data_IF_853348176799
#
_entry.id   IF_853348176799
#
_cell.length_a   1.000
_cell.length_b   1.000
_cell.length_c   1.000
_cell.angle_alpha   90.00
_cell.angle_beta   90.00
_cell.angle_gamma   90.00
#
_symmetry.space_group_name_H-M   'P 1'
#
loop_
_entity.id
_entity.type
_entity.pdbx_description
1 polymer ?
#
# COMPACT_ATOMS: atom_id res chain seq x y z
N UNK A 1 3.28 1.24 6.47
CA UNK A 1 2.43 0.84 7.28
C UNK A 1 3.29 1.64 8.84
N UNK A 2 2.15 2.47 9.49
CA UNK A 2 2.37 2.33 10.59
C UNK A 2 3.64 1.91 11.76
N UNK A 3 4.90 2.87 12.46
CA UNK A 3 5.66 2.40 13.06
C UNK A 3 5.21 1.00 14.37
N UNK A 4 3.64 1.01 14.89
CA UNK A 4 3.30 0.49 15.44
C UNK A 4 2.83 -0.70 15.41
N UNK A 5 2.86 -0.74 13.77
CA UNK A 5 1.55 -1.96 13.06
C UNK A 5 2.08 -3.58 13.61
N UNK A 6 1.24 -4.28 13.89
CA UNK A 6 1.24 -5.16 14.36
C UNK A 6 2.11 -6.56 13.07
N UNK A 7 2.13 -6.15 11.97
CA UNK A 7 2.67 -6.76 10.45
C UNK A 7 4.03 -6.54 10.57
N UNK A 8 4.53 -5.37 11.51
CA UNK A 8 6.12 -5.04 11.08
C UNK A 8 6.98 -6.20 11.70
N UNK A 9 5.99 -6.83 12.74
CA UNK A 9 7.28 -8.27 12.85
C UNK A 9 7.04 -9.10 12.55
N UNK A 10 6.67 -9.30 11.00
CA UNK A 10 6.20 -10.17 10.58
C UNK A 10 7.52 -10.70 9.39
N UNK A 11 8.19 -11.38 9.15
CA UNK A 11 9.15 -11.79 8.27
C UNK A 11 8.77 -11.99 6.70
N UNK A 12 7.64 -12.17 6.90
CA UNK A 12 6.56 -12.34 5.57
C UNK A 12 5.50 -11.87 5.25
N UNK A 13 4.97 -11.34 4.19
CA UNK A 13 3.10 -10.75 4.59
C UNK A 13 3.14 -11.38 2.68
N UNK A 14 1.60 -11.70 2.78
CA UNK A 14 0.91 -12.21 1.87
C UNK A 14 0.08 -10.62 1.72
N UNK A 15 -0.69 -10.73 0.25
CA UNK A 15 -1.47 -9.58 0.28
C UNK A 15 -2.73 -9.78 0.86
N UNK A 16 -3.21 -11.26 1.28
CA UNK A 16 -4.53 -11.77 1.92
C UNK A 16 -4.56 -11.78 3.44
N UNK A 17 -3.51 -10.68 4.10
CA UNK A 17 -3.52 -10.46 5.33
C UNK A 17 -3.58 -8.86 5.45
N UNK A 18 -3.86 -8.26 4.54
CA UNK A 18 -4.51 -7.29 4.92
C UNK A 18 -5.86 -7.02 4.29
N UNK A 19 -6.96 -7.77 4.41
CA UNK A 19 -8.22 -8.06 4.19
C UNK A 19 -8.81 -7.05 5.12
N UNK A 20 -8.49 -6.68 6.48
CA UNK A 20 -9.16 -6.13 7.76
C UNK A 20 -9.00 -4.59 7.65
N UNK A 21 -7.50 -4.71 6.66
CA UNK A 21 -6.85 -2.86 7.18
C UNK A 21 -7.41 -1.98 6.18
N UNK A 22 -7.40 -1.12 6.72
CA UNK A 22 -7.79 0.79 5.81
C UNK A 22 -6.60 0.98 4.92
N UNK A 23 -6.90 1.15 3.62
CA UNK A 23 -5.84 1.35 2.65
C UNK A 23 -5.69 3.15 2.53
N UNK A 24 -4.48 3.62 2.57
CA UNK A 24 -4.51 4.82 2.12
C UNK A 24 -3.76 4.90 0.69
N UNK A 25 -4.65 5.29 -0.78
CA UNK A 25 -3.99 5.13 -2.05
C UNK A 25 -3.44 6.19 -2.38
N UNK A 26 -2.96 6.50 -3.28
CA UNK A 26 -2.66 7.07 -4.70
C UNK A 26 -4.59 6.97 -5.15
N UNK A 27 -4.56 8.48 -5.73
CA UNK A 27 -5.86 8.81 -6.28
C UNK A 27 -5.64 8.37 -8.00
N UNK A 28 -6.82 7.25 -8.26
CA UNK A 28 -6.97 6.78 -9.66
C UNK A 28 -5.83 7.00 -10.14
N UNK A 29 -6.11 8.36 -10.97
CA UNK A 29 -5.74 9.32 -12.08
C UNK A 29 -4.49 9.75 -11.94
N UNK A 30 -3.71 9.54 -10.55
CA UNK A 30 -2.37 9.85 -10.75
C UNK A 30 -1.44 8.53 -10.34
N UNK A 31 -1.86 7.64 -10.32
CA UNK A 31 -1.21 6.35 -10.04
C UNK A 31 -1.32 5.30 -10.96
N UNK A 32 -0.40 4.77 -11.75
CA UNK A 32 -0.57 4.12 -13.55
C UNK A 32 -1.06 2.62 -12.64
N UNK A 33 -0.69 2.08 -11.45
CA UNK A 33 -0.85 0.67 -10.98
C UNK A 33 -2.43 1.03 -9.77
N UNK A 34 -2.83 1.40 -9.51
CA UNK A 34 -4.07 1.51 -8.93
C UNK A 34 -4.91 0.36 -9.51
N UNK A 35 -5.02 0.53 -10.91
CA UNK A 35 -6.20 -0.85 -11.16
C UNK A 35 -5.28 -2.43 -10.59
N UNK A 36 -3.91 -2.44 -10.35
CA UNK A 36 -3.30 -3.37 -9.97
C UNK A 36 -3.63 -4.00 -8.98
N UNK A 37 -3.12 -2.84 -8.28
CA UNK A 37 -3.41 -3.28 -6.84
C UNK A 37 -5.27 -3.88 -6.43
N UNK A 38 -5.76 -2.72 -7.16
CA UNK A 38 -7.39 -3.15 -7.18
C UNK A 38 -7.77 -4.80 -7.54
N UNK A 39 -7.18 -4.68 -9.09
CA UNK A 39 -7.40 -6.25 -9.09
C UNK A 39 -6.76 -7.84 -8.68
N UNK A 40 -5.48 -7.11 -7.47
CA UNK A 40 -4.49 -7.84 -7.05
C UNK A 40 -5.32 -8.42 -5.86
N UNK A 41 -5.76 -7.65 -4.88
CA UNK A 41 -7.03 -7.66 -3.86
C UNK A 41 -7.87 -8.49 -4.29
N UNK A 42 -8.56 -8.41 -5.63
CA UNK A 42 -9.60 -8.84 -5.90
C UNK A 42 -9.35 -10.22 -6.08
N UNK A 43 -8.17 -10.37 -7.24
CA UNK A 43 -7.72 -12.02 -7.11
C UNK A 43 -7.38 -12.46 -5.58
N UNK A 44 -7.18 -11.98 -4.61
CA UNK A 44 -7.14 -13.16 -3.26
C UNK A 44 -8.20 -13.07 -2.69
N UNK A 45 -9.39 -12.90 -3.27
CA UNK A 45 -11.02 -12.60 -2.50
C UNK A 45 -11.45 -11.50 -1.77
N UNK A 46 -10.58 -9.83 -1.84
CA UNK A 46 -11.06 -9.02 -1.04
C UNK A 46 -11.08 -7.51 -1.99
N UNK A 47 -11.50 -6.33 -1.39
CA UNK A 47 -11.51 -5.30 -2.26
C UNK A 47 -11.04 -3.84 -1.32
N UNK A 48 -9.68 -4.03 -1.60
CA UNK A 48 -9.30 -2.82 -0.12
C UNK A 48 -10.22 -1.61 0.08
N UNK A 49 -10.59 -1.32 1.26
CA UNK A 49 -11.10 -0.65 1.78
C UNK A 49 -10.32 1.04 2.42
N UNK A 50 -10.73 1.81 0.96
CA UNK A 50 -10.07 3.20 0.63
C UNK A 50 -10.33 4.09 2.07
N UNK A 51 -9.56 4.46 2.99
CA UNK A 51 -10.28 5.31 3.98
C UNK A 51 -9.89 7.10 3.45
N UNK A 52 -8.84 6.85 2.84
CA UNK A 52 -8.36 8.41 2.02
C UNK A 52 -7.49 8.22 1.27
N UNK A 53 -7.99 8.72 -0.28
CA UNK A 53 -6.75 9.18 -0.93
C UNK A 53 -6.01 10.35 -1.48
N UNK A 54 -4.74 10.08 -1.72
CA UNK A 54 -4.37 11.55 -2.05
C UNK A 54 -3.35 11.39 -3.54
N UNK A 55 -3.04 12.68 -3.66
CA UNK A 55 -2.01 12.76 -5.21
C UNK A 55 -0.86 12.77 -5.41
N UNK A 56 -0.30 12.91 -4.04
CA UNK A 56 0.83 13.09 -4.12
C UNK A 56 1.63 12.32 -2.72
N UNK A 57 2.90 11.57 -3.65
CA UNK A 57 3.35 10.30 -2.46
C UNK A 57 3.58 11.30 -1.21
N UNK A 58 3.97 12.27 -0.51
CA UNK A 58 4.27 12.90 0.70
C UNK A 58 3.47 12.78 1.30
N UNK A 59 1.82 13.05 0.82
CA UNK A 59 0.80 12.99 1.53
C UNK A 59 0.36 11.35 1.67
N UNK A 60 0.00 10.55 1.13
CA UNK A 60 -0.04 9.32 1.22
C UNK A 60 1.18 8.65 2.35
N UNK A 61 2.32 9.47 1.98
CA UNK A 61 3.18 9.14 3.91
C UNK A 61 3.29 9.44 5.01
N UNK A 62 2.45 10.92 4.88
CA UNK A 62 2.15 11.75 6.21
C UNK A 62 0.92 10.89 6.53
N UNK A 63 0.06 10.50 5.65
CA UNK A 63 -1.10 10.04 5.96
C UNK A 63 -1.27 8.77 6.70
N UNK A 64 0.08 7.50 6.22
CA UNK A 64 0.59 6.36 7.12
C UNK A 64 1.17 7.04 8.26
N UNK A 65 2.32 7.47 8.40
CA UNK A 65 3.27 7.63 9.62
C UNK A 65 2.16 8.54 10.55
N UNK A 66 1.20 8.80 10.37
CA UNK A 66 -0.04 9.53 11.37
C UNK A 66 -0.91 8.56 11.65
N UNK A 67 -0.81 7.14 11.20
CA UNK A 67 -1.88 5.82 11.83
C UNK A 67 -3.05 5.84 11.12
N UNK A 68 -2.99 6.29 10.13
CA UNK A 68 -4.42 6.50 9.20
C UNK A 68 -4.98 5.26 8.71
N UNK A 69 -3.87 4.24 7.79
CA UNK A 69 -3.79 2.80 7.64
C UNK A 69 -2.75 2.57 7.05
N UNK A 70 -2.61 1.05 6.22
CA UNK A 70 -1.59 1.16 5.47
C UNK A 70 -1.59 1.76 3.93
N UNK A 71 -0.72 1.60 3.50
CA UNK A 71 -0.15 1.90 1.77
C UNK A 71 0.36 1.50 1.03
N UNK A 72 -0.16 0.39 -0.12
CA UNK A 72 0.99 -0.21 -1.10
C UNK A 72 1.32 0.77 -2.20
N UNK A 73 2.98 0.74 -2.22
CA UNK A 73 3.45 1.58 -2.98
C UNK A 73 4.59 0.69 -3.59
N UNK A 74 4.90 1.47 -4.45
CA UNK A 74 6.49 0.86 -5.19
C UNK A 74 7.66 0.71 -4.43
N UNK A 75 8.40 0.17 -4.50
CA UNK A 75 9.71 0.12 -3.61
C UNK A 75 10.99 1.30 -3.82
N UNK A 76 10.45 1.76 -4.78
CA UNK A 76 10.75 3.00 -5.25
C UNK A 76 11.00 4.46 -4.17
N UNK A 77 9.82 4.39 -3.92
CA UNK A 77 9.35 5.28 -3.10
C UNK A 77 9.50 5.81 -1.36
N UNK A 78 10.01 4.33 -1.08
CA UNK A 78 11.14 4.82 -0.17
C UNK A 78 11.60 5.35 1.03
N UNK A 79 12.30 6.32 0.04
CA UNK A 79 13.04 7.22 0.18
C UNK A 79 12.45 9.01 0.72
N UNK A 80 11.29 9.43 0.42
CA UNK A 80 10.44 10.46 0.37
C UNK A 80 10.62 11.17 1.75
N UNK A 81 10.21 10.62 2.75
CA UNK A 81 9.75 11.49 3.73
C UNK A 81 10.23 10.87 5.32
N UNK A 82 10.22 11.73 6.20
CA UNK A 82 10.82 12.01 7.22
C UNK A 82 9.15 12.30 8.39
N UNK A 83 8.99 11.30 9.57
CA UNK A 83 9.47 9.96 9.88
C UNK A 83 8.97 8.91 8.50
N UNK A 84 9.49 8.25 8.35
CA UNK A 84 9.08 7.33 7.26
C UNK A 84 8.09 6.30 7.24
N UNK A 85 7.16 5.76 6.88
CA UNK A 85 6.20 4.86 7.18
C UNK A 85 7.58 3.45 7.30
N UNK A 86 7.07 2.61 8.23
CA UNK A 86 8.08 1.13 7.76
C UNK A 86 7.82 0.37 6.83
N UNK A 87 8.71 -0.16 5.86
CA UNK A 87 8.26 -0.58 4.77
C UNK A 87 8.07 -2.07 4.77
N UNK A 88 7.49 -3.31 3.98
CA UNK A 88 7.82 -4.31 3.92
C UNK A 88 6.85 -4.81 2.92
N UNK A 89 7.82 -6.24 2.34
CA UNK A 89 7.81 -6.42 1.18
C UNK A 89 6.91 -7.41 1.02
N UNK A 90 6.06 -7.94 0.17
CA UNK A 90 5.01 -8.71 0.14
C UNK A 90 5.95 -9.66 -0.89
N UNK A 91 5.34 -11.00 -0.20
CA UNK A 91 6.11 -12.50 -0.85
C UNK A 91 5.79 -12.44 -2.22
N UNK A 92 4.48 -11.68 -2.57
CA UNK A 92 3.72 -12.38 -3.86
C UNK A 92 4.23 -10.35 -4.61
N UNK A 93 4.62 -10.59 -5.85
CA UNK A 93 4.74 -9.90 -6.68
C UNK A 93 3.37 -9.52 -7.12
N UNK A 94 2.99 -8.36 -7.27
CA UNK A 94 1.96 -7.45 -7.97
C UNK A 94 2.36 -7.75 -9.58
N UNK A 95 1.30 -8.51 -10.09
CA UNK A 95 1.89 -8.71 -12.13
C UNK A 95 1.76 -7.47 -11.94
N UNK A 96 2.65 -7.00 -13.08
CA UNK A 96 2.55 -5.78 -14.25
C UNK A 96 1.77 -6.44 -15.52
N UNK A 97 0.46 -6.08 -15.59
CA UNK A 97 0.07 -6.39 -16.88
C UNK A 97 0.35 -5.01 -17.55
N UNK A 98 0.94 -4.18 -18.23
CA UNK A 98 1.28 -3.32 -18.62
C UNK A 98 2.06 -4.03 -20.04
N UNK A 99 2.27 -5.24 -20.21
CA UNK A 99 2.92 -5.74 -21.26
C UNK A 99 2.13 -6.30 -22.57
N UNK A 100 1.22 -5.03 -23.02
CA UNK A 100 0.63 -5.12 -24.27
C UNK A 100 0.70 -3.86 -25.24
#
# INVERSE_FOLDING_TARGET
MPEGHTFIRRRQLHLRDFVDEEFVMFAPLWFVRYAQIVTACDAVGFQPRIVEEARRAETVIALVSAGTGVALMPSTIQLLAMPAPTPRRLVQRLRDRCRR
#
